data_IF_148956148562
#
_entry.id   IF_148956148562
#
_cell.length_a   1.000
_cell.length_b   1.000
_cell.length_c   1.000
_cell.angle_alpha   90.00
_cell.angle_beta   90.00
_cell.angle_gamma   90.00
#
_symmetry.space_group_name_H-M   'P 1'
#
loop_
_entity.id
_entity.type
_entity.pdbx_description
1 polymer ?
#
# COMPACT_ATOMS: atom_id res chain seq x y z
N UNK A 1 -12.47 -20.75 2.24
CA UNK A 1 -13.27 -19.93 3.75
C UNK A 1 -12.44 -18.89 4.10
N UNK A 2 -13.68 -17.71 4.15
CA UNK A 2 -12.86 -16.23 4.59
C UNK A 2 -12.18 -16.76 5.87
N UNK A 3 -10.78 -16.35 6.38
CA UNK A 3 -10.72 -16.04 7.66
C UNK A 3 -11.43 -15.03 7.92
N UNK A 4 -11.84 -15.32 9.99
CA UNK A 4 -12.47 -14.61 10.38
C UNK A 4 -11.63 -13.41 10.40
N UNK A 5 -12.31 -12.21 10.62
CA UNK A 5 -11.88 -10.43 10.66
C UNK A 5 -11.34 -11.03 12.34
N UNK A 6 -9.75 -10.37 12.54
CA UNK A 6 -9.03 -10.67 13.75
C UNK A 6 -9.99 -9.38 14.42
N UNK A 7 -10.05 -9.50 15.45
CA UNK A 7 -10.29 -8.17 16.05
C UNK A 7 -8.81 -6.77 16.12
N UNK A 8 -9.46 -5.90 16.22
CA UNK A 8 -8.22 -5.01 16.09
C UNK A 8 -8.77 -3.35 17.02
N UNK A 9 -8.18 -3.52 18.09
CA UNK A 9 -8.22 -2.40 19.21
C UNK A 9 -8.86 -1.47 18.22
N UNK A 10 -9.80 0.11 19.00
CA UNK A 10 -9.90 1.49 18.48
C UNK A 10 -9.18 2.21 18.45
N UNK A 11 -7.84 1.93 19.55
CA UNK A 11 -7.13 2.87 20.32
C UNK A 11 -5.85 2.30 20.83
N UNK A 12 -4.95 2.01 20.68
CA UNK A 12 -3.91 1.10 21.10
C UNK A 12 -2.29 1.94 20.80
N UNK A 13 -1.42 1.78 22.29
CA UNK A 13 0.06 2.22 22.34
C UNK A 13 0.70 0.83 21.94
N UNK A 14 1.23 0.82 20.93
CA UNK A 14 2.31 -0.09 20.14
C UNK A 14 3.63 -0.30 20.30
N UNK A 15 4.05 0.83 20.98
CA UNK A 15 5.46 0.81 21.19
C UNK A 15 5.95 2.73 22.43
N UNK A 16 6.68 2.85 22.91
CA UNK A 16 6.82 4.40 23.11
C UNK A 16 7.33 5.43 22.28
N UNK A 17 6.70 5.28 20.92
CA UNK A 17 7.06 6.14 19.89
C UNK A 17 5.29 5.91 18.80
N UNK A 18 4.99 4.62 19.05
CA UNK A 18 3.70 4.39 18.27
C UNK A 18 2.55 4.21 18.81
N UNK A 19 1.13 4.88 18.58
CA UNK A 19 -0.01 5.02 18.85
C UNK A 19 -0.31 4.42 17.53
N UNK A 20 -2.03 3.24 17.52
CA UNK A 20 -2.20 2.95 16.37
C UNK A 20 -3.70 3.73 16.87
N UNK A 21 -4.64 3.85 15.54
CA UNK A 21 -5.91 4.41 16.07
C UNK A 21 -6.55 3.83 14.97
N UNK A 22 -7.74 3.30 15.03
CA UNK A 22 -8.39 3.15 13.97
C UNK A 22 -9.69 3.89 12.98
N UNK A 23 -9.72 3.93 11.91
CA UNK A 23 -10.17 4.92 11.53
C UNK A 23 -12.12 4.91 11.33
N UNK A 24 -12.37 3.66 12.48
CA UNK A 24 -13.81 3.45 12.51
C UNK A 24 -14.54 3.03 11.62
N UNK A 25 -13.94 2.42 9.89
CA UNK A 25 -14.30 2.46 8.66
C UNK A 25 -14.81 1.12 8.50
N UNK A 26 -15.37 -0.17 9.21
CA UNK A 26 -14.91 -1.13 8.47
C UNK A 26 -15.50 -1.58 7.42
N UNK A 27 -14.94 -2.36 6.17
CA UNK A 27 -15.46 -2.54 5.10
C UNK A 27 -14.42 -3.61 4.59
N UNK A 28 -14.79 -4.59 2.77
CA UNK A 28 -14.44 -5.54 2.67
C UNK A 28 -13.23 -5.21 2.14
N UNK A 29 -12.32 -3.68 1.84
CA UNK A 29 -10.96 -3.74 1.59
C UNK A 29 -10.76 -3.24 3.05
N UNK A 30 -10.95 -2.57 3.50
CA UNK A 30 -10.69 -1.62 5.11
C UNK A 30 -10.34 -2.71 6.27
N UNK A 31 -11.42 -3.86 6.29
CA UNK A 31 -11.41 -4.80 6.94
C UNK A 31 -11.61 -4.46 8.56
N UNK A 32 -11.33 -4.42 9.43
CA UNK A 32 -12.06 -3.38 10.41
C UNK A 32 -11.84 -2.22 10.44
N UNK A 33 -11.09 -1.29 9.75
CA UNK A 33 -10.70 -0.07 9.62
C UNK A 33 -9.31 0.44 9.03
N UNK A 34 -8.95 1.49 8.25
CA UNK A 34 -7.78 2.29 8.33
C UNK A 34 -7.25 2.58 9.68
N UNK A 35 -6.07 1.96 9.75
CA UNK A 35 -5.04 1.86 10.66
C UNK A 35 -4.02 3.10 10.65
N UNK A 36 -4.20 4.42 11.14
CA UNK A 36 -3.83 5.76 11.25
C UNK A 36 -2.59 5.60 12.65
N UNK A 37 -1.37 5.94 12.27
CA UNK A 37 -0.44 5.73 12.99
C UNK A 37 0.03 7.44 13.93
N UNK A 38 0.33 7.67 14.80
CA UNK A 38 1.31 8.82 15.73
C UNK A 38 1.90 8.42 15.96
N UNK A 39 2.94 8.94 15.32
CA UNK A 39 4.67 8.70 15.60
C UNK A 39 5.01 10.05 16.26
N UNK A 40 5.53 9.78 17.43
CA UNK A 40 5.95 10.75 18.61
C UNK A 40 7.51 10.28 18.84
N UNK A 41 8.36 11.34 19.53
CA UNK A 41 9.11 10.94 20.19
C UNK A 41 8.96 10.06 21.42
N UNK A 42 9.72 9.79 22.13
CA UNK A 42 9.37 9.43 23.22
C UNK A 42 9.13 9.89 24.42
N UNK A 43 8.03 9.59 25.16
CA UNK A 43 7.78 10.28 26.60
C UNK A 43 8.79 10.97 27.98
N UNK A 44 9.09 11.84 27.87
CA UNK A 44 10.46 12.20 28.96
C UNK A 44 9.63 13.05 29.95
N UNK A 45 9.78 12.51 31.09
CA UNK A 45 8.89 12.68 32.59
C UNK A 45 8.87 14.19 32.96
N UNK A 46 9.88 15.00 32.33
CA UNK A 46 9.67 16.54 32.16
C UNK A 46 9.00 17.56 31.42
N UNK A 47 8.40 16.90 30.30
CA UNK A 47 8.24 17.63 28.61
C UNK A 47 6.64 18.40 29.05
N UNK A 48 6.69 19.47 28.40
CA UNK A 48 5.56 19.71 28.69
C UNK A 48 4.65 19.92 27.10
N UNK A 49 3.56 19.97 26.92
CA UNK A 49 2.68 19.64 25.36
C UNK A 49 3.52 20.86 23.92
N UNK A 50 4.43 21.49 24.29
CA UNK A 50 5.13 22.48 23.20
C UNK A 50 5.96 21.37 22.64
N UNK A 51 6.73 20.98 23.51
CA UNK A 51 8.27 19.50 23.30
C UNK A 51 7.96 18.69 22.48
N UNK A 52 6.39 18.31 22.15
CA UNK A 52 6.56 16.91 21.27
C UNK A 52 5.75 16.42 20.10
N UNK A 53 6.55 17.14 19.24
CA UNK A 53 6.14 17.34 18.11
C UNK A 53 5.78 15.81 17.87
N UNK A 54 4.53 15.30 16.55
CA UNK A 54 4.11 14.10 16.12
C UNK A 54 4.20 14.05 14.70
N UNK A 55 4.65 13.06 13.86
CA UNK A 55 3.90 12.60 12.68
C UNK A 55 2.51 11.90 12.68
N UNK A 56 1.70 11.98 12.05
CA UNK A 56 0.39 11.58 11.72
C UNK A 56 0.73 10.93 10.65
N UNK A 57 0.28 9.49 10.16
CA UNK A 57 -0.01 8.61 8.89
C UNK A 57 -1.14 8.35 9.07
N UNK A 58 -1.45 8.61 7.57
CA UNK A 58 -2.69 8.68 6.54
C UNK A 58 -3.73 9.14 7.77
N UNK A 59 -5.10 9.12 7.21
CA UNK A 59 -6.11 9.88 7.52
C UNK A 59 -7.34 9.68 7.93
N UNK A 60 -7.40 8.08 7.67
CA UNK A 60 -8.76 7.68 7.51
C UNK A 60 -9.94 8.12 6.18
N UNK A 61 -11.18 7.79 6.61
CA UNK A 61 -11.79 8.15 5.23
C UNK A 61 -12.79 9.23 5.63
N UNK A 62 -12.66 10.13 6.79
CA UNK A 62 -13.83 10.73 7.52
C UNK A 62 -14.88 10.33 8.19
N UNK A 63 -14.85 9.11 8.97
CA UNK A 63 -15.93 9.24 9.96
C UNK A 63 -15.64 10.06 11.02
N UNK A 64 -16.89 10.29 11.39
CA UNK A 64 -16.64 11.58 12.93
C UNK A 64 -16.15 10.45 13.77
N UNK A 65 -16.57 9.16 14.08
CA UNK A 65 -16.31 8.73 15.31
C UNK A 65 -14.69 8.33 15.65
N UNK A 66 -13.91 8.97 14.55
CA UNK A 66 -12.40 8.58 14.70
C UNK A 66 -12.08 9.80 15.49
N UNK A 67 -12.16 10.69 15.49
CA UNK A 67 -12.33 12.16 15.82
C UNK A 67 -11.87 12.31 17.35
N UNK A 68 -12.76 11.85 18.06
CA UNK A 68 -12.76 11.75 19.47
C UNK A 68 -11.46 10.78 19.62
N UNK A 69 -11.35 9.34 18.82
CA UNK A 69 -10.01 8.76 19.45
C UNK A 69 -8.76 9.51 19.30
N UNK A 70 -9.00 9.99 18.24
CA UNK A 70 -6.91 11.20 17.98
C UNK A 70 -7.79 11.88 19.07
N UNK A 71 -8.38 13.13 19.46
CA UNK A 71 -8.13 14.08 20.91
C UNK A 71 -8.04 13.25 21.64
N UNK A 72 -8.26 11.98 21.98
CA UNK A 72 -7.42 11.06 23.12
C UNK A 72 -5.83 10.48 23.37
N UNK A 73 -5.93 10.68 21.61
CA UNK A 73 -4.30 10.12 21.42
C UNK A 73 -3.53 11.05 21.51
N UNK A 74 -3.97 12.25 21.44
CA UNK A 74 -3.30 13.26 21.40
C UNK A 74 -3.06 14.17 22.95
N UNK A 75 -4.00 13.77 23.91
CA UNK A 75 -3.85 14.34 25.50
C UNK A 75 -3.71 12.74 25.87
N UNK A 76 -2.92 11.48 25.27
CA UNK A 76 -2.23 10.67 26.08
C UNK A 76 -2.52 10.05 26.55
N UNK A 77 -4.35 9.74 26.77
CA UNK A 77 -5.28 8.99 27.13
C UNK A 77 -5.55 7.61 26.14
N UNK A 78 -4.38 6.73 26.17
CA UNK A 78 -4.39 5.68 25.79
C UNK A 78 -4.27 3.79 26.69
N UNK A 79 -5.28 3.11 26.36
CA UNK A 79 -4.59 1.76 27.37
C UNK A 79 -3.39 1.12 26.99
N UNK A 80 -3.06 1.11 28.25
CA UNK A 80 -1.10 0.84 27.99
C UNK A 80 -1.27 -0.86 27.28
N UNK A 81 -0.32 -1.45 26.89
CA UNK A 81 0.16 -2.48 26.79
C UNK A 81 0.37 -3.39 28.52
N UNK A 82 0.08 -4.33 28.60
CA UNK A 82 -0.57 -5.19 29.69
C UNK A 82 -1.64 -4.63 31.07
N UNK A 83 -2.46 -5.01 30.79
CA UNK A 83 -3.46 -4.65 32.33
C UNK A 83 -3.66 -6.45 32.63
N UNK A 84 -2.84 -7.40 32.26
CA UNK A 84 -3.13 -8.52 32.47
C UNK A 84 -1.94 -9.63 33.46
N UNK A 85 -0.87 -8.71 33.88
CA UNK A 85 0.24 -9.34 34.73
C UNK A 85 0.70 -8.52 35.93
N UNK A 86 -0.64 -7.96 36.85
CA UNK A 86 -0.42 -7.30 37.81
C UNK A 86 -1.38 -7.56 38.83
N UNK A 87 -1.80 -8.70 39.23
CA UNK A 87 -2.11 -8.57 40.93
C UNK A 87 -1.00 -9.03 41.60
N UNK A 88 -1.01 -8.21 42.80
CA UNK A 88 -0.18 -7.67 43.66
C UNK A 88 1.01 -6.72 43.37
N UNK A 89 0.29 -5.39 43.18
CA UNK A 89 1.14 -4.78 44.18
C UNK A 89 -0.04 -3.25 44.44
N UNK A 90 -0.42 -3.50 45.82
CA UNK A 90 -0.75 -2.31 46.02
C UNK A 90 0.27 -1.02 46.94
N UNK A 91 0.75 -0.21 46.15
CA UNK A 91 1.50 1.00 46.51
C UNK A 91 1.93 1.61 44.82
N UNK A 92 1.45 2.43 44.63
CA UNK A 92 1.71 3.57 43.70
C UNK A 92 1.17 4.53 44.40
N UNK A 93 1.30 5.31 45.28
CA UNK A 93 1.78 6.99 45.20
C UNK A 93 0.66 7.53 43.78
N UNK A 94 -0.25 8.21 44.95
CA UNK A 94 -0.94 9.32 43.95
C UNK A 94 -0.16 9.94 43.29
N UNK A 95 -0.12 9.97 42.02
CA UNK A 95 0.04 10.95 40.77
C UNK A 95 -0.77 12.03 40.69
N UNK A 96 -0.26 12.87 41.44
CA UNK A 96 -1.10 14.67 40.92
C UNK A 96 -1.97 14.28 40.14
N UNK A 97 -3.41 14.52 40.24
CA UNK A 97 -4.50 14.70 39.00
C UNK A 97 -4.07 16.01 38.33
N UNK A 98 -2.75 15.67 37.32
CA UNK A 98 -2.60 16.52 36.53
C UNK A 98 -4.04 17.00 35.06
N UNK A 99 -4.42 17.96 34.83
CA UNK A 99 -5.62 18.38 33.72
C UNK A 99 -5.55 17.20 32.57
N UNK A 100 -6.47 16.15 33.32
CA UNK A 100 -7.29 14.98 32.18
C UNK A 100 -7.12 15.83 30.21
N UNK A 101 -7.22 16.83 30.67
CA UNK A 101 -8.00 17.77 29.18
C UNK A 101 -6.27 18.34 28.54
N UNK A 102 -5.03 18.49 29.34
CA UNK A 102 -3.85 19.03 28.69
C UNK A 102 -3.60 18.07 27.48
N UNK A 103 -3.20 18.62 26.32
CA UNK A 103 -2.28 17.75 25.25
C UNK A 103 -1.31 17.28 25.60
N UNK A 104 -0.62 15.93 25.00
CA UNK A 104 0.40 15.43 25.53
C UNK A 104 1.46 15.53 24.60
N UNK A 105 1.14 15.45 23.37
CA UNK A 105 1.61 15.76 21.67
C UNK A 105 1.17 16.36 20.59
N UNK A 106 1.34 17.33 19.47
CA UNK A 106 0.53 17.60 19.03
C UNK A 106 1.26 17.05 17.34
N UNK A 107 0.48 17.56 16.83
CA UNK A 107 0.07 16.87 14.61
C UNK A 107 1.45 18.13 14.20
N UNK A 108 2.70 18.03 13.76
CA UNK A 108 3.36 18.88 13.02
C UNK A 108 3.16 18.59 12.10
N UNK A 109 3.25 17.24 11.54
CA UNK A 109 3.29 16.86 10.21
C UNK A 109 2.30 15.63 9.78
N UNK A 110 1.63 15.72 8.47
CA UNK A 110 0.86 14.50 8.16
C UNK A 110 1.31 13.76 6.54
N UNK A 111 1.65 12.60 7.06
CA UNK A 111 1.66 11.72 5.61
C UNK A 111 1.30 10.75 5.01
N UNK A 112 0.88 11.05 4.10
CA UNK A 112 -0.14 10.32 3.13
C UNK A 112 0.41 9.11 2.37
N UNK A 113 0.21 7.55 2.73
CA UNK A 113 0.75 6.67 2.13
C UNK A 113 0.79 6.35 0.52
N UNK A 114 -1.09 6.57 -0.15
CA UNK A 114 -1.57 6.60 -1.57
C UNK A 114 -3.14 7.94 -1.35
N UNK A 115 -3.55 7.73 -2.33
CA UNK A 115 -4.36 8.39 -3.11
C UNK A 115 -5.70 7.96 -2.60
N UNK A 116 -6.00 6.50 -2.24
CA UNK A 116 -7.38 6.75 -1.57
C UNK A 116 -8.15 6.89 -0.80
N UNK A 117 -9.23 7.00 -0.56
CA UNK A 117 -9.96 8.00 -0.22
C UNK A 117 -10.08 7.55 1.52
N UNK A 118 -9.74 6.46 1.81
CA UNK A 118 -9.63 5.96 3.49
C UNK A 118 -8.67 6.18 3.72
N UNK A 119 -7.33 6.52 3.09
CA UNK A 119 -6.02 7.00 3.56
C UNK A 119 -5.92 8.87 3.61
N UNK A 120 -7.14 9.37 2.59
CA UNK A 120 -7.07 11.27 2.28
C UNK A 120 -7.77 11.64 3.21
N UNK A 121 -9.16 10.98 2.94
CA UNK A 121 -10.48 11.64 3.38
C UNK A 121 -10.52 12.24 4.64
N UNK A 122 -10.06 11.68 5.87
CA UNK A 122 -10.07 12.14 7.04
C UNK A 122 -9.41 13.26 6.99
N UNK A 123 -9.08 13.95 6.26
CA UNK A 123 -8.36 15.37 5.93
C UNK A 123 -8.66 16.77 6.89
N UNK A 124 -10.15 16.93 6.40
CA UNK A 124 -10.80 18.25 6.41
C UNK A 124 -11.18 17.99 8.11
N UNK A 125 -11.57 16.84 8.72
CA UNK A 125 -12.25 16.42 9.89
C UNK A 125 -11.00 16.71 10.55
N UNK A 126 -10.12 15.93 10.27
CA UNK A 126 -8.88 16.27 11.49
C UNK A 126 -8.22 17.82 11.60
N UNK A 127 -7.88 18.41 10.21
CA UNK A 127 -7.44 19.46 10.19
C UNK A 127 -8.81 20.50 10.84
N UNK A 128 -9.92 20.03 10.88
CA UNK A 128 -10.35 21.17 11.84
C UNK A 128 -10.31 21.08 13.38
N UNK A 129 -9.98 19.65 13.89
CA UNK A 129 -9.96 19.58 15.22
C UNK A 129 -8.57 20.13 15.82
N UNK A 130 -7.67 19.86 14.62
CA UNK A 130 -5.83 20.27 14.83
C UNK A 130 -6.07 21.90 14.95
N UNK A 131 -6.89 22.93 14.28
CA UNK A 131 -7.34 23.77 14.43
C UNK A 131 -8.35 24.51 15.54
N UNK A 132 -9.18 23.58 16.05
CA UNK A 132 -9.64 23.67 17.64
C UNK A 132 -8.33 24.21 18.58
N UNK A 133 -7.99 22.68 18.58
CA UNK A 133 -6.94 22.51 19.71
C UNK A 133 -5.84 23.25 19.70
N UNK A 134 -5.34 23.95 18.08
CA UNK A 134 -4.54 24.80 18.30
C UNK A 134 -4.94 26.31 18.88
N UNK A 135 -6.59 26.62 18.42
CA UNK A 135 -6.89 27.68 19.28
C UNK A 135 -6.99 27.81 20.75
N UNK A 136 -7.21 26.33 21.22
CA UNK A 136 -6.93 26.51 23.25
C UNK A 136 -6.21 26.14 23.24
N UNK A 137 -4.80 25.77 22.86
CA UNK A 137 -3.54 25.79 23.40
C UNK A 137 -3.47 26.89 23.97
N UNK A 138 -2.35 26.94 25.32
CA UNK A 138 -1.87 28.06 26.34
C UNK A 138 -0.29 28.43 25.33
N UNK A 139 0.17 27.73 24.25
CA UNK A 139 1.13 27.56 23.50
C UNK A 139 0.88 28.22 22.09
N UNK A 140 1.68 28.95 21.35
CA UNK A 140 1.39 29.05 19.90
C UNK A 140 2.42 27.65 19.13
N UNK A 141 1.23 26.55 18.51
CA UNK A 141 1.57 25.58 17.76
C UNK A 141 1.44 26.31 16.21
N UNK A 142 2.17 25.53 15.34
CA UNK A 142 1.86 25.75 13.57
C UNK A 142 1.28 25.18 13.01
N UNK A 143 0.68 25.59 12.11
CA UNK A 143 -0.23 24.39 11.05
C UNK A 143 0.32 23.01 10.89
N UNK A 144 -0.25 22.48 10.64
CA UNK A 144 0.62 20.95 10.14
C UNK A 144 1.03 20.85 8.75
N UNK A 145 1.99 20.53 8.44
CA UNK A 145 2.40 20.24 7.15
C UNK A 145 2.11 18.95 6.32
N UNK A 146 1.30 18.58 5.11
CA UNK A 146 0.73 17.80 4.47
C UNK A 146 1.71 17.50 3.43
N UNK A 147 2.15 15.83 3.56
CA UNK A 147 3.38 15.09 3.24
C UNK A 147 2.60 14.70 1.94
N UNK A 148 3.13 14.27 0.50
CA UNK A 148 3.07 13.57 -0.27
C UNK A 148 3.79 13.10 -1.22
N UNK A 149 3.73 11.66 -1.47
CA UNK A 149 4.60 11.31 -2.77
C UNK A 149 3.45 11.70 -4.51
N UNK A 150 3.80 12.03 -4.77
CA UNK A 150 3.12 12.99 -6.09
C UNK A 150 3.43 11.66 -7.38
N UNK A 151 2.32 11.43 -7.85
CA UNK A 151 2.53 11.27 -9.54
C UNK A 151 2.36 11.35 -10.38
N UNK A 152 2.69 11.02 -11.91
CA UNK A 152 2.14 11.94 -13.18
C UNK A 152 0.95 11.89 -13.52
N UNK A 153 0.08 11.68 -12.86
CA UNK A 153 -1.37 11.90 -12.46
C UNK A 153 -1.77 12.81 -11.48
N UNK A 154 -1.21 13.78 -11.07
CA UNK A 154 -1.67 14.54 -9.63
C UNK A 154 -2.72 14.65 -9.33
N UNK A 155 -3.05 13.53 -8.24
CA UNK A 155 -4.58 13.35 -7.55
C UNK A 155 -5.45 14.70 -7.76
N UNK A 156 -6.75 14.73 -8.46
CA UNK A 156 -7.32 16.28 -8.54
C UNK A 156 -8.20 16.27 -7.47
N UNK A 157 -8.92 15.49 -7.08
CA UNK A 157 -9.63 15.14 -5.80
C UNK A 157 -9.50 15.70 -4.33
N UNK A 158 -7.80 15.14 -4.30
CA UNK A 158 -7.47 15.34 -3.08
C UNK A 158 -6.83 17.06 -3.16
N UNK A 159 -6.05 17.65 -4.37
CA UNK A 159 -5.88 18.99 -4.80
C UNK A 159 -7.32 19.84 -4.54
N UNK A 160 -8.48 19.41 -5.34
CA UNK A 160 -9.36 20.31 -4.81
C UNK A 160 -10.20 20.12 -3.35
N UNK A 161 -10.10 19.35 -2.43
CA UNK A 161 -10.10 18.67 -1.42
C UNK A 161 -9.23 20.10 -0.53
N UNK A 162 -8.07 20.25 -0.39
CA UNK A 162 -7.57 21.29 -0.03
C UNK A 162 -7.38 22.34 -0.41
N UNK A 163 -7.85 22.84 -1.52
CA UNK A 163 -8.19 24.30 -1.56
C UNK A 163 -9.59 24.56 -1.07
N UNK A 164 -10.48 23.73 -0.61
CA UNK A 164 -11.94 23.84 0.00
C UNK A 164 -11.99 24.65 1.41
N UNK A 165 -10.58 23.86 1.90
CA UNK A 165 -10.25 24.28 3.55
C UNK A 165 -9.79 25.14 3.50
N UNK A 166 -9.81 25.67 5.35
CA UNK A 166 -10.06 27.61 5.53
C UNK A 166 -8.66 27.29 5.26
N UNK A 167 -8.32 28.91 5.31
CA UNK A 167 -6.97 29.35 5.63
C UNK A 167 -6.40 28.93 6.52
N UNK A 168 -5.07 28.72 6.96
CA UNK A 168 -4.21 28.31 7.94
C UNK A 168 -4.97 26.91 8.47
N UNK A 169 -5.38 26.34 7.89
CA UNK A 169 -5.31 24.72 8.33
C UNK A 169 -4.65 23.90 8.23
N UNK A 170 -3.58 24.33 7.11
CA UNK A 170 -2.32 23.63 7.15
C UNK A 170 -1.67 24.36 6.41
N UNK A 171 0.10 24.18 6.74
CA UNK A 171 1.26 25.26 5.85
C UNK A 171 1.40 24.42 4.22
N UNK A 172 1.16 25.19 3.76
CA UNK A 172 1.74 24.87 2.07
C UNK A 172 3.37 24.42 1.97
N UNK A 173 3.47 23.92 0.69
CA UNK A 173 4.67 24.34 0.59
C UNK A 173 5.52 24.94 -0.76
N UNK A 174 6.62 26.25 -0.50
CA UNK A 174 6.85 27.42 -1.21
C UNK A 174 5.79 28.38 -0.46
N UNK A 175 5.52 28.50 0.64
CA UNK A 175 5.06 29.66 0.98
C UNK A 175 6.09 31.24 0.79
N UNK A 176 7.30 30.90 0.28
CA UNK A 176 8.21 31.80 0.65
C UNK A 176 8.39 32.68 -0.25
N UNK A 177 8.32 34.17 -0.94
CA UNK A 177 8.83 35.08 -1.82
C UNK A 177 8.15 34.73 -3.21
N UNK A 178 7.04 33.97 -3.19
CA UNK A 178 5.66 34.33 -4.09
C UNK A 178 5.73 33.55 -5.28
N UNK A 179 6.63 32.48 -5.48
CA UNK A 179 6.92 31.21 -6.27
C UNK A 179 6.06 30.31 -6.06
N UNK A 180 5.58 29.22 -7.40
CA UNK A 180 4.18 28.37 -7.21
C UNK A 180 4.22 27.50 -5.60
N UNK A 181 3.24 28.03 -5.25
CA UNK A 181 3.16 27.09 -3.77
C UNK A 181 1.85 26.09 -3.88
N UNK A 182 3.19 25.01 -3.78
CA UNK A 182 1.83 23.77 -3.77
C UNK A 182 0.99 23.41 -1.88
N UNK A 183 -0.16 23.16 -2.25
CA UNK A 183 -0.94 22.46 -0.80
C UNK A 183 -0.24 21.51 0.12
N UNK A 184 0.56 20.64 -0.79
CA UNK A 184 1.17 19.12 -0.47
C UNK A 184 3.01 19.96 -0.22
N UNK A 185 3.50 19.31 0.49
CA UNK A 185 5.15 18.94 0.41
C UNK A 185 5.20 17.52 0.03
N UNK A 186 5.87 17.92 -0.98
CA UNK A 186 6.08 16.56 -1.79
C UNK A 186 7.08 15.79 -1.34
N UNK A 187 6.92 14.56 -1.54
CA UNK A 187 8.02 13.48 -1.18
C UNK A 187 8.83 13.23 -2.34
N UNK A 188 10.03 12.28 -1.72
CA UNK A 188 10.66 11.58 -2.86
C UNK A 188 11.08 10.16 -1.95
N UNK A 189 11.95 9.36 -2.91
CA UNK A 189 12.61 7.94 -2.23
C UNK A 189 13.37 8.47 -1.60
N UNK A 190 14.09 7.88 -0.52
CA UNK A 190 14.82 8.69 0.77
C UNK A 190 14.79 9.45 1.70
N UNK A 191 13.70 10.13 1.13
CA UNK A 191 13.46 11.51 2.24
C UNK A 191 12.94 11.16 3.69
N UNK A 192 13.58 12.21 4.54
CA UNK A 192 12.65 11.55 5.85
C UNK A 192 12.62 12.87 6.69
N UNK A 193 11.14 12.09 7.24
CA UNK A 193 10.29 13.40 7.50
C UNK A 193 10.48 13.00 9.17
N UNK A 194 10.91 13.74 9.98
CA UNK A 194 11.40 13.78 11.41
C UNK A 194 10.92 14.75 12.44
N UNK A 195 10.42 14.40 13.67
CA UNK A 195 9.97 15.26 14.86
C UNK A 195 11.04 14.62 15.39
N UNK A 196 11.77 16.12 16.21
CA UNK A 196 12.66 15.85 17.37
C UNK A 196 11.55 17.26 18.70
N UNK A 197 11.93 16.65 19.30
CA UNK A 197 12.10 17.51 21.30
C UNK A 197 13.00 17.88 21.46
N UNK A 198 12.66 18.66 22.76
CA UNK A 198 13.46 19.69 23.41
C UNK A 198 14.93 18.59 23.92
N UNK A 199 14.46 17.71 24.06
CA UNK A 199 15.73 16.73 24.99
C UNK A 199 16.21 16.23 23.66
N UNK A 200 16.36 17.06 22.07
CA UNK A 200 17.20 16.26 20.88
C UNK A 200 16.69 14.69 20.75
N UNK A 201 15.89 14.16 21.50
CA UNK A 201 15.34 13.23 21.15
C UNK A 201 14.35 13.47 19.47
N UNK A 202 14.44 12.42 19.11
CA UNK A 202 14.08 11.96 16.97
C UNK A 202 13.00 10.61 17.13
N UNK A 203 12.16 10.97 16.25
CA UNK A 203 11.77 9.71 15.30
C UNK A 203 11.77 10.38 13.76
N UNK A 204 12.08 9.24 13.32
CA UNK A 204 12.00 9.15 11.62
C UNK A 204 11.52 8.27 11.07
N UNK A 205 10.98 9.04 9.99
CA UNK A 205 10.09 8.17 9.11
C UNK A 205 10.98 8.48 7.52
N UNK A 206 11.50 7.27 7.39
CA UNK A 206 12.24 7.52 5.77
C UNK A 206 11.47 6.59 4.79
N UNK A 207 10.87 7.52 4.05
CA UNK A 207 10.31 7.29 2.41
C UNK A 207 11.20 6.33 1.88
N UNK A 208 10.03 4.94 1.39
CA UNK A 208 10.61 4.06 0.73
C UNK A 208 9.40 4.15 -0.54
N UNK A 209 9.75 4.46 -1.99
CA UNK A 209 8.52 4.89 -2.99
C UNK A 209 7.59 3.22 -3.24
N UNK A 210 6.87 2.89 -3.39
CA UNK A 210 6.51 1.69 -3.11
C UNK A 210 5.32 1.50 -3.92
N UNK A 211 5.62 1.64 -5.50
CA UNK A 211 4.33 2.03 -6.27
C UNK A 211 4.12 0.14 -6.76
N UNK A 212 2.88 -0.10 -7.48
CA UNK A 212 2.40 -1.38 -7.49
C UNK A 212 0.98 -1.11 -7.03
N UNK A 213 0.61 -1.05 -5.27
CA UNK A 213 -0.87 -0.93 -5.47
C UNK A 213 -1.32 0.31 -6.01
N UNK A 214 -0.66 0.90 -6.04
CA UNK A 214 -1.12 2.59 -6.80
C UNK A 214 0.16 3.17 -7.21
N UNK A 215 0.60 4.24 -8.26
CA UNK A 215 1.36 4.89 -8.43
C UNK A 215 2.31 5.71 -7.56
N UNK A 216 1.71 6.03 -6.76
CA UNK A 216 1.89 7.74 -5.30
C UNK A 216 2.15 6.54 -4.34
N UNK A 217 2.27 5.10 -4.07
CA UNK A 217 2.30 4.29 -3.07
C UNK A 217 3.33 4.59 -2.09
N UNK A 218 3.84 4.93 -1.11
CA UNK A 218 5.04 4.85 -0.02
C UNK A 218 4.82 3.70 1.31
N UNK A 219 6.09 3.38 1.57
CA UNK A 219 6.13 2.80 2.62
C UNK A 219 6.98 3.55 3.32
N UNK A 220 6.78 3.69 4.65
CA UNK A 220 7.36 4.13 5.65
C UNK A 220 8.56 3.56 6.29
N UNK A 221 9.61 3.71 6.57
CA UNK A 221 10.75 2.86 7.49
C UNK A 221 10.74 3.44 8.98
N UNK A 222 10.41 3.65 9.89
CA UNK A 222 10.66 4.05 11.54
C UNK A 222 11.89 3.17 11.99
N UNK A 223 13.41 4.20 11.39
CA UNK A 223 14.35 3.88 12.09
C UNK A 223 14.57 3.18 13.24
N UNK A 224 14.47 3.93 14.05
CA UNK A 224 14.83 3.96 15.40
C UNK A 224 14.02 2.45 16.02
N UNK A 225 12.65 2.08 15.38
CA UNK A 225 11.91 0.74 15.64
C UNK A 225 11.98 -0.27 14.63
N UNK A 226 13.17 -0.12 14.30
CA UNK A 226 13.50 -0.79 12.17
C UNK A 226 11.85 -1.83 12.17
N UNK A 227 10.82 -0.55 11.98
CA UNK A 227 9.86 -1.28 11.74
C UNK A 227 9.02 -0.63 10.82
N UNK A 228 8.24 -1.45 9.85
CA UNK A 228 8.20 -0.96 8.16
C UNK A 228 6.47 -0.44 8.50
N UNK A 229 5.83 1.13 8.55
CA UNK A 229 4.43 1.17 8.18
C UNK A 229 4.39 0.81 6.56
N UNK A 230 3.19 0.17 6.22
CA UNK A 230 3.24 -0.59 4.72
C UNK A 230 2.28 0.30 4.37
N UNK A 231 1.58 0.78 4.76
CA UNK A 231 -0.01 1.14 4.47
C UNK A 231 -0.48 0.17 3.73
N UNK A 232 -0.59 0.21 1.94
CA UNK A 232 -1.82 -1.07 1.52
C UNK A 232 -1.04 -2.07 0.69
N UNK A 233 0.38 -1.98 0.69
CA UNK A 233 1.19 -2.85 0.03
C UNK A 233 1.05 -4.26 1.20
N UNK A 234 1.20 -4.32 2.28
CA UNK A 234 1.02 -5.22 2.75
C UNK A 234 -0.07 -5.11 3.95
N UNK A 235 -0.85 -6.19 4.19
CA UNK A 235 -1.73 -6.42 5.01
C UNK A 235 -1.53 -6.99 5.95
N UNK A 236 -2.29 -6.69 7.63
CA UNK A 236 -2.36 -7.21 8.73
C UNK A 236 -2.78 -8.71 8.68
N UNK A 237 -4.03 -9.00 7.34
CA UNK A 237 -4.59 -10.39 6.94
C UNK A 237 -5.00 -10.01 5.90
N UNK A 238 -4.73 -11.57 4.98
CA UNK A 238 -5.40 -11.62 4.11
C UNK A 238 -4.45 -11.05 2.96
N UNK A 239 -4.82 -10.70 1.25
CA UNK A 239 -3.47 -9.93 0.90
C UNK A 239 -4.27 -8.70 0.03
N UNK A 240 -3.31 -7.92 -0.48
CA UNK A 240 -3.55 -6.76 -1.11
C UNK A 240 -4.29 -6.56 -2.25
N UNK A 241 -4.79 -5.65 -3.11
CA UNK A 241 -5.18 -5.49 -4.49
C UNK A 241 -3.89 -4.51 -4.81
N UNK A 242 -3.71 -4.60 -6.32
CA UNK A 242 -2.63 -3.24 -7.17
C UNK A 242 -3.18 -3.16 -8.72
N UNK A 243 -2.46 -2.25 -8.92
CA UNK A 243 -2.79 -1.98 -9.80
C UNK A 243 -1.48 -2.15 -11.39
N UNK A 244 -0.52 -2.29 -10.83
CA UNK A 244 1.01 -3.01 -11.09
C UNK A 244 1.92 -4.14 -10.40
N UNK A 245 1.41 -5.53 -11.15
CA UNK A 245 2.25 -6.55 -10.22
C UNK A 245 3.52 -6.46 -10.31
N UNK A 246 4.30 -6.00 -11.60
CA UNK A 246 5.76 -5.96 -11.40
C UNK A 246 6.13 -4.69 -10.75
N UNK A 247 5.90 -3.54 -10.73
CA UNK A 247 5.85 -2.53 -9.63
C UNK A 247 5.89 -2.82 -8.05
N UNK A 248 4.51 -3.40 -8.44
CA UNK A 248 4.38 -4.40 -6.74
C UNK A 248 5.13 -5.39 -6.19
N UNK A 249 5.75 -6.11 -7.30
CA UNK A 249 6.89 -7.11 -6.73
C UNK A 249 8.13 -6.49 -6.84
N UNK A 250 8.27 -5.82 -7.60
CA UNK A 250 9.96 -4.85 -7.23
C UNK A 250 9.84 -3.96 -6.10
N UNK A 251 8.69 -3.42 -5.53
CA UNK A 251 8.92 -2.64 -4.13
C UNK A 251 8.30 -4.09 -2.85
N UNK A 252 7.70 -5.51 -3.38
CA UNK A 252 8.15 -6.00 -2.24
C UNK A 252 9.57 -6.24 -1.98
N UNK A 253 10.90 -6.66 -2.82
CA UNK A 253 12.08 -7.14 -2.81
C UNK A 253 12.66 -5.66 -2.60
N UNK A 254 11.92 -4.68 -2.99
CA UNK A 254 12.84 -3.42 -1.99
C UNK A 254 12.41 -3.20 -0.54
N UNK A 255 11.39 -3.76 -0.37
CA UNK A 255 11.28 -3.24 1.81
C UNK A 255 11.79 -4.77 2.08
N UNK A 256 11.80 -6.12 1.54
CA UNK A 256 12.48 -6.81 2.38
C UNK A 256 14.20 -6.47 2.15
N UNK A 257 14.88 -6.10 1.52
CA UNK A 257 16.39 -5.59 1.63
C UNK A 257 16.44 -4.53 2.37
N UNK A 258 15.81 -3.59 2.76
CA UNK A 258 15.81 -2.25 3.53
C UNK A 258 15.54 -2.75 4.93
N UNK A 259 15.05 -3.71 5.19
CA UNK A 259 14.78 -4.26 6.38
C UNK A 259 15.62 -5.67 6.61
N UNK A 260 16.39 -6.47 5.68
CA UNK A 260 17.78 -6.85 6.15
C UNK A 260 18.49 -5.90 5.98
N UNK A 261 18.75 -4.92 5.30
CA UNK A 261 19.87 -3.94 5.86
C UNK A 261 20.14 -3.38 7.17
N UNK A 262 19.02 -3.02 8.16
CA UNK A 262 18.56 -2.90 9.28
C UNK A 262 18.59 -4.09 10.31
N UNK A 263 18.39 -5.47 10.22
CA UNK A 263 18.34 -6.07 10.93
C UNK A 263 17.32 -6.31 11.63
N UNK A 264 16.97 -7.00 12.41
CA UNK A 264 16.23 -7.56 13.43
C UNK A 264 15.96 -6.44 14.15
N UNK A 265 14.70 -6.12 14.66
CA UNK A 265 13.77 -5.13 15.36
C UNK A 265 14.26 -5.60 17.13
N UNK A 266 15.08 -6.41 17.43
CA UNK A 266 15.23 -7.21 18.73
C UNK A 266 16.42 -8.10 18.29
N UNK A 267 17.08 -8.18 19.47
CA UNK A 267 18.83 -9.19 19.88
C UNK A 267 18.02 -10.44 19.55
N UNK A 268 18.26 -11.68 19.00
CA UNK A 268 18.22 -12.65 18.70
C UNK A 268 16.69 -12.98 18.19
N UNK A 269 16.29 -12.01 17.66
CA UNK A 269 15.05 -12.06 16.66
C UNK A 269 15.82 -12.04 15.34
N UNK A 270 14.96 -12.84 14.48
CA UNK A 270 15.42 -12.95 12.93
C UNK A 270 14.47 -12.04 12.11
N UNK A 271 13.70 -11.03 12.65
CA UNK A 271 12.12 -10.47 12.34
C UNK A 271 12.28 -8.99 12.57
N UNK A 272 11.29 -8.24 12.09
CA UNK A 272 10.96 -6.71 12.13
C UNK A 272 9.39 -6.80 12.37
N UNK A 273 9.10 -5.61 12.92
CA UNK A 273 7.41 -5.77 12.61
C UNK A 273 7.24 -4.68 11.58
N UNK A 274 5.58 -4.95 10.63
CA UNK A 274 5.16 -4.19 10.33
C UNK A 274 3.89 -3.85 10.40
N UNK A 275 3.44 -2.42 9.74
CA UNK A 275 2.30 -1.59 10.77
C UNK A 275 1.48 -1.46 9.46
N UNK A 276 0.48 -2.30 8.77
CA UNK A 276 -0.37 -2.14 8.18
C UNK A 276 -1.48 -1.39 8.20
N UNK A 277 -1.86 -0.64 7.27
CA UNK A 277 -3.28 0.35 7.10
C UNK A 277 -4.59 -0.36 7.42
N UNK A 278 -4.63 -1.75 6.83
CA UNK A 278 -5.44 -2.47 7.40
C UNK A 278 -4.80 -4.32 8.21
N UNK A 279 -6.06 -4.49 8.94
CA UNK A 279 -5.33 -5.48 9.97
C UNK A 279 -4.58 -5.08 11.19
N UNK A 280 -4.19 -6.43 11.69
CA UNK A 280 -3.71 -6.48 12.77
C UNK A 280 -1.81 -6.10 12.56
N UNK A 281 -0.95 -5.70 13.40
CA UNK A 281 0.32 -5.76 13.50
C UNK A 281 1.16 -7.24 12.79
N UNK A 282 2.22 -7.06 12.42
CA UNK A 282 2.18 -8.49 11.73
C UNK A 282 4.13 -8.53 12.15
N UNK A 283 4.18 -9.50 13.14
CA UNK A 283 5.46 -9.37 14.01
C UNK A 283 6.34 -10.18 13.40
N UNK A 284 5.94 -11.22 12.18
CA UNK A 284 7.13 -11.76 11.45
C UNK A 284 6.90 -11.35 10.24
N UNK A 285 7.48 -10.06 10.23
CA UNK A 285 7.31 -8.78 8.62
C UNK A 285 8.47 -9.43 7.76
N UNK A 286 9.49 -9.62 7.88
CA UNK A 286 10.08 -10.35 6.53
C UNK A 286 9.79 -11.78 6.04
N UNK A 287 9.18 -12.59 7.33
CA UNK A 287 8.51 -13.61 6.06
C UNK A 287 7.11 -13.06 5.67
N UNK A 288 6.33 -12.27 6.35
CA UNK A 288 5.38 -11.64 5.44
C UNK A 288 5.52 -11.01 3.98
N UNK A 289 6.53 -10.33 4.18
CA UNK A 289 6.98 -9.69 2.62
C UNK A 289 7.32 -11.17 1.86
N UNK A 290 8.07 -12.11 2.03
CA UNK A 290 8.86 -12.90 1.54
C UNK A 290 7.23 -14.20 1.18
N UNK A 291 5.87 -14.17 1.93
CA UNK A 291 4.96 -15.48 1.81
C UNK A 291 4.10 -14.43 0.54
N UNK A 292 4.12 -12.98 0.73
CA UNK A 292 3.46 -11.90 -0.45
C UNK A 292 4.19 -12.31 -1.60
N UNK A 293 5.67 -12.35 -1.94
CA UNK A 293 6.41 -12.28 -2.77
C UNK A 293 6.37 -13.76 -3.64
N UNK A 294 6.57 -14.61 -2.42
CA UNK A 294 6.41 -16.36 -3.14
C UNK A 294 5.33 -16.80 -3.84
N UNK A 295 4.02 -16.09 -3.43
CA UNK A 295 2.67 -16.63 -3.46
C UNK A 295 2.17 -15.76 -5.09
N UNK A 296 2.87 -14.15 -5.21
CA UNK A 296 2.74 -14.15 -6.91
C UNK A 296 3.58 -14.96 -7.71
N UNK A 297 5.18 -15.81 -6.98
CA UNK A 297 5.53 -16.24 -7.96
C UNK A 297 5.39 -17.48 -8.45
N UNK A 298 4.45 -18.54 -7.28
CA UNK A 298 3.54 -19.47 -7.29
C UNK A 298 2.73 -18.96 -8.46
N UNK A 299 1.98 -18.20 -8.49
CA UNK A 299 1.02 -18.45 -9.55
C UNK A 299 1.18 -17.78 -10.55
N UNK A 300 2.58 -16.73 -11.21
CA UNK A 300 2.98 -16.89 -12.29
C UNK A 300 3.52 -18.20 -12.72
N UNK A 301 4.35 -19.37 -11.85
CA UNK A 301 4.31 -20.51 -12.39
C UNK A 301 3.79 -21.81 -12.32
N UNK A 302 2.22 -21.40 -11.94
CA UNK A 302 0.63 -21.90 -12.12
C UNK A 302 0.93 -21.42 -13.67
N UNK A 303 0.22 -20.67 -14.05
CA UNK A 303 -0.08 -20.27 -15.23
C UNK A 303 0.97 -20.13 -16.77
N UNK A 304 2.10 -20.26 -16.18
CA UNK A 304 3.02 -20.77 -17.66
C UNK A 304 2.87 -21.89 -17.43
N UNK A 305 2.79 -23.06 -16.67
CA UNK A 305 2.54 -24.48 -16.75
C UNK A 305 1.24 -24.78 -17.27
N UNK A 306 -0.33 -24.09 -17.00
CA UNK A 306 -1.00 -23.84 -18.30
C UNK A 306 -1.26 -23.69 -19.54
N UNK A 307 -0.73 -22.80 -19.63
CA UNK A 307 0.02 -22.13 -21.02
C UNK A 307 0.64 -23.36 -22.16
N UNK A 308 1.20 -24.53 -20.84
CA UNK A 308 2.10 -25.54 -21.76
C UNK A 308 1.16 -26.25 -22.10
N UNK A 309 -0.17 -26.48 -21.67
CA UNK A 309 -0.83 -27.82 -22.28
C UNK A 309 -2.28 -26.46 -23.35
N UNK A 310 -3.06 -27.61 -23.55
CA UNK A 310 -4.31 -27.10 -24.22
C UNK A 310 -5.72 -27.15 -23.64
N UNK A 311 -6.72 -26.15 -23.68
CA UNK A 311 -7.75 -26.54 -23.32
C UNK A 311 -8.47 -27.79 -23.94
N UNK A 312 -9.43 -28.34 -23.51
CA UNK A 312 -10.14 -29.50 -23.73
C UNK A 312 -11.16 -29.16 -24.59
N UNK A 313 -11.62 -27.63 -25.08
CA UNK A 313 -12.22 -27.71 -26.45
C UNK A 313 -11.38 -27.54 -27.43
N UNK A 314 -10.04 -28.01 -27.72
CA UNK A 314 -8.86 -27.65 -28.47
C UNK A 314 -8.01 -29.34 -28.70
N UNK A 315 -8.87 -30.32 -28.15
CA UNK A 315 -8.38 -31.86 -28.19
C UNK A 315 -7.75 -32.32 -29.31
N UNK A 316 -7.96 -31.83 -30.60
CA UNK A 316 -6.79 -31.73 -31.60
C UNK A 316 -6.27 -30.71 -32.50
N UNK A 317 -5.01 -31.34 -32.06
CA UNK A 317 -3.65 -30.51 -32.24
C UNK A 317 -3.81 -29.63 -33.15
N UNK A 318 -3.39 -28.16 -32.97
CA UNK A 318 -3.28 -27.15 -34.43
C UNK A 318 -1.96 -26.40 -33.61
N UNK A 319 -0.70 -27.11 -33.61
CA UNK A 319 0.48 -26.17 -33.72
C UNK A 319 0.78 -25.37 -34.71
N UNK A 320 -0.05 -23.75 -34.63
CA UNK A 320 0.00 -23.34 -35.59
C UNK A 320 1.91 -22.11 -35.57
N UNK A 321 1.69 -22.16 -36.72
CA UNK A 321 2.80 -21.43 -37.03
C UNK A 321 2.63 -19.95 -37.32
N UNK A 322 3.34 -18.71 -36.93
CA UNK A 322 2.95 -17.46 -37.70
C UNK A 322 3.83 -16.87 -37.75
N UNK A 323 3.94 -15.95 -38.92
CA UNK A 323 5.42 -14.97 -39.36
C UNK A 323 4.97 -13.92 -38.70
N UNK A 324 5.91 -13.71 -37.84
CA UNK A 324 5.83 -11.65 -37.33
C UNK A 324 7.20 -11.67 -37.49
N UNK A 325 7.22 -9.89 -38.33
CA UNK A 325 8.58 -9.42 -38.28
C UNK A 325 9.79 -10.65 -39.28
N UNK A 326 9.37 -11.38 -39.85
CA UNK A 326 10.46 -11.82 -40.49
C UNK A 326 10.80 -13.39 -39.69
N UNK A 327 10.31 -13.27 -38.54
CA UNK A 327 10.70 -14.56 -37.72
C UNK A 327 9.02 -15.82 -37.63
N UNK A 328 9.79 -16.76 -37.42
CA UNK A 328 8.40 -17.86 -37.76
C UNK A 328 8.54 -18.63 -36.19
N UNK A 329 7.26 -18.23 -35.28
CA UNK A 329 6.56 -18.39 -34.12
C UNK A 329 5.95 -19.21 -34.57
N UNK A 330 5.92 -20.04 -33.39
CA UNK A 330 5.68 -21.39 -33.20
C UNK A 330 4.43 -20.69 -31.94
N UNK A 331 3.04 -20.61 -32.18
CA UNK A 331 2.39 -20.84 -31.34
C UNK A 331 1.74 -21.93 -30.00
N UNK A 332 1.62 -21.83 -28.84
CA UNK A 332 0.95 -22.69 -28.01
C UNK A 332 -0.66 -22.49 -28.47
N UNK A 333 -1.41 -23.64 -27.67
CA UNK A 333 -2.62 -23.46 -27.87
C UNK A 333 -3.16 -21.84 -26.98
N UNK A 334 -4.19 -21.19 -27.76
CA UNK A 334 -4.33 -20.04 -26.47
C UNK A 334 -5.67 -20.41 -25.40
N UNK A 335 -5.45 -19.60 -24.33
CA UNK A 335 -5.97 -20.18 -23.32
C UNK A 335 -6.59 -18.80 -23.10
N UNK A 336 -8.11 -18.45 -22.87
CA UNK A 336 -8.95 -17.30 -22.36
C UNK A 336 -9.11 -17.51 -20.97
N UNK A 337 -8.88 -16.08 -20.53
CA UNK A 337 -8.48 -15.69 -18.74
C UNK A 337 -9.82 -16.20 -18.57
N UNK A 338 -11.05 -16.41 -18.79
CA UNK A 338 -12.41 -17.15 -18.33
C UNK A 338 -12.20 -18.81 -17.72
N UNK A 339 -11.75 -19.11 -18.91
CA UNK A 339 -10.98 -20.50 -19.09
C UNK A 339 -9.90 -20.85 -17.85
N UNK A 340 -8.38 -19.99 -17.59
CA UNK A 340 -7.94 -20.17 -16.80
C UNK A 340 -8.56 -19.71 -15.30
N UNK A 341 -9.71 -19.17 -15.41
CA UNK A 341 -10.16 -18.62 -13.99
C UNK A 341 -10.69 -20.25 -13.31
N UNK A 342 -11.89 -20.80 -14.26
CA UNK A 342 -12.11 -22.07 -14.00
C UNK A 342 -11.27 -23.13 -13.64
N UNK A 343 -10.14 -23.42 -14.13
CA UNK A 343 -9.05 -24.58 -14.75
C UNK A 343 -8.36 -23.86 -12.79
N UNK A 344 -7.98 -22.94 -12.53
CA UNK A 344 -7.08 -22.50 -11.49
C UNK A 344 -7.92 -21.94 -10.09
N UNK A 345 -8.81 -22.03 -10.13
CA UNK A 345 -9.61 -21.51 -9.09
C UNK A 345 -10.66 -22.19 -8.83
N UNK A 346 -11.11 -23.50 -9.65
CA UNK A 346 -11.75 -24.12 -9.78
C UNK A 346 -12.48 -24.16 -8.03
N UNK A 347 -11.64 -24.46 -6.92
CA UNK A 347 -12.16 -24.18 -5.39
C UNK A 347 -12.37 -23.50 -4.94
N UNK A 348 -12.27 -22.28 -5.74
CA UNK A 348 -12.77 -20.77 -5.28
C UNK A 348 -14.65 -20.83 -5.61
N UNK A 349 -15.44 -19.87 -4.69
CA UNK A 349 -16.33 -19.55 -5.03
C UNK A 349 -16.60 -18.92 -5.86
N UNK A 350 -17.48 -19.06 -6.77
CA UNK A 350 -17.62 -18.51 -8.26
C UNK A 350 -17.45 -16.83 -7.77
N UNK A 351 -18.65 -16.38 -7.06
CA UNK A 351 -17.95 -14.49 -6.70
C UNK A 351 -16.84 -14.12 -6.48
N UNK A 352 -16.06 -14.99 -6.14
CA UNK A 352 -14.57 -14.35 -6.58
C UNK A 352 -13.80 -14.55 -7.84
N UNK A 353 -14.81 -15.43 -8.71
CA UNK A 353 -13.78 -15.15 -10.02
C UNK A 353 -13.66 -14.08 -10.73
N UNK A 354 -14.62 -13.26 -10.70
CA UNK A 354 -14.62 -11.45 -11.25
C UNK A 354 -12.87 -10.74 -10.35
N UNK A 355 -12.56 -11.23 -9.46
CA UNK A 355 -11.27 -10.83 -8.61
C UNK A 355 -9.96 -11.94 -8.84
N UNK A 356 -10.31 -13.23 -9.22
CA UNK A 356 -8.95 -13.95 -9.93
C UNK A 356 -9.07 -13.69 -11.15
N UNK A 357 -9.90 -12.98 -11.79
CA UNK A 357 -9.78 -12.93 -13.26
C UNK A 357 -8.73 -11.75 -13.51
N UNK A 358 -9.00 -10.64 -12.95
CA UNK A 358 -8.43 -9.41 -12.76
C UNK A 358 -7.20 -9.75 -12.36
N UNK A 359 -6.51 -10.63 -11.02
CA UNK A 359 -5.37 -10.85 -10.77
C UNK A 359 -4.61 -11.88 -12.01
N UNK A 360 -5.35 -12.92 -12.66
CA UNK A 360 -4.77 -13.26 -13.68
C UNK A 360 -3.96 -13.03 -15.09
N UNK A 361 -5.05 -11.41 -14.99
CA UNK A 361 -4.90 -10.17 -16.19
C UNK A 361 -3.34 -9.91 -15.78
N UNK A 362 -3.10 -9.00 -14.67
CA UNK A 362 -2.23 -8.36 -14.03
C UNK A 362 -0.47 -9.36 -13.89
N UNK A 363 -1.07 -10.85 -13.87
CA UNK A 363 0.13 -11.47 -14.51
C UNK A 363 0.36 -12.29 -15.49
N UNK A 364 -0.77 -12.22 -16.37
CA UNK A 364 -0.16 -12.35 -17.90
C UNK A 364 0.26 -10.85 -18.35
N UNK A 365 -0.17 -9.91 -18.04
CA UNK A 365 0.60 -8.54 -18.40
C UNK A 365 2.03 -8.83 -17.86
N UNK A 366 2.24 -8.62 -16.66
CA UNK A 366 3.97 -9.18 -16.42
C UNK A 366 4.56 -9.98 -16.80
N UNK A 367 3.82 -11.08 -16.93
CA UNK A 367 4.73 -12.33 -17.80
C UNK A 367 5.22 -11.55 -19.58
N UNK A 368 3.96 -10.83 -19.64
CA UNK A 368 4.65 -10.52 -21.40
C UNK A 368 5.15 -9.64 -21.46
N UNK A 369 5.84 -8.44 -20.52
CA UNK A 369 6.99 -7.44 -20.58
C UNK A 369 8.24 -7.88 -20.75
N UNK A 370 8.75 -7.25 -21.65
CA UNK A 370 10.01 -7.73 -21.91
C UNK A 370 10.93 -7.93 -20.76
N UNK A 371 11.27 -6.78 -19.32
CA UNK A 371 12.13 -7.02 -18.99
C UNK A 371 12.16 -8.81 -18.10
N UNK A 372 10.75 -9.29 -18.49
CA UNK A 372 10.29 -10.18 -17.75
C UNK A 372 10.71 -11.25 -18.37
N UNK A 373 10.77 -11.11 -19.97
CA UNK A 373 11.05 -12.12 -20.76
C UNK A 373 12.52 -12.23 -21.53
N UNK A 374 13.60 -11.16 -20.95
CA UNK A 374 14.65 -11.00 -20.67
C UNK A 374 15.20 -12.76 -21.24
N UNK A 375 15.98 -12.87 -22.00
CA UNK A 375 16.93 -14.12 -22.23
C UNK A 375 15.79 -15.62 -22.18
N UNK A 376 14.80 -15.61 -22.32
CA UNK A 376 13.81 -16.94 -22.28
C UNK A 376 13.65 -17.51 -23.88
N UNK A 377 13.57 -18.43 -24.02
CA UNK A 377 13.44 -19.43 -25.35
C UNK A 377 11.75 -18.68 -25.41
N UNK A 378 10.95 -19.30 -24.41
CA UNK A 378 9.33 -19.08 -24.73
C UNK A 378 9.19 -17.73 -23.89
N UNK A 379 8.00 -16.93 -24.65
CA UNK A 379 7.04 -15.58 -23.78
C UNK A 379 5.65 -15.83 -24.20
N UNK A 380 5.29 -15.22 -23.24
CA UNK A 380 3.53 -15.34 -23.20
C UNK A 380 2.90 -14.22 -23.39
N UNK A 381 1.96 -14.28 -24.88
CA UNK A 381 1.84 -13.53 -25.67
C UNK A 381 -0.08 -13.14 -25.49
N UNK A 382 -0.46 -12.50 -25.71
CA UNK A 382 -1.58 -11.82 -25.91
C UNK A 382 -1.97 -11.98 -27.45
N UNK A 383 -2.62 -12.83 -28.10
CA UNK A 383 -3.62 -13.17 -29.64
C UNK A 383 -4.08 -11.97 -29.53
N UNK A 384 -4.27 -11.28 -30.48
CA UNK A 384 -4.78 -9.99 -30.51
C UNK A 384 -6.70 -9.85 -31.28
N UNK A 385 -7.04 -10.34 -30.64
CA UNK A 385 -8.68 -11.33 -30.88
C UNK A 385 -9.63 -9.61 -30.58
N UNK A 386 -9.41 -8.85 -29.79
CA UNK A 386 -10.35 -8.05 -29.89
C UNK A 386 -9.95 -6.44 -30.11
N UNK A 387 -10.79 -5.77 -30.28
CA UNK A 387 -10.94 -3.91 -30.74
C UNK A 387 -9.70 -3.31 -29.08
N UNK A 388 -10.20 -4.07 -27.82
CA UNK A 388 -9.86 -3.58 -27.04
C UNK A 388 -8.36 -3.74 -26.66
N UNK A 389 -7.71 -5.57 -27.09
CA UNK A 389 -6.72 -5.56 -27.27
C UNK A 389 -5.86 -4.56 -28.29
N UNK A 390 -6.13 -4.32 -29.35
CA UNK A 390 -5.68 -3.50 -30.53
C UNK A 390 -5.26 -1.78 -30.28
N UNK A 391 -6.09 -1.80 -28.83
CA UNK A 391 -5.39 0.07 -28.86
C UNK A 391 -4.19 0.62 -28.04
N UNK A 392 -3.24 -1.13 -27.63
CA UNK A 392 -2.15 -0.78 -27.22
C UNK A 392 -0.89 -0.74 -28.41
N UNK A 393 -1.73 -0.68 -29.75
CA UNK A 393 -1.04 -0.86 -30.67
C UNK A 393 -1.58 0.33 -31.91
N UNK A 394 -1.17 1.41 -31.93
CA UNK A 394 -0.95 2.38 -32.92
C UNK A 394 -0.37 2.15 -34.02
N UNK A 395 0.58 1.30 -34.44
CA UNK A 395 1.33 0.99 -35.25
C UNK A 395 1.39 -0.58 -36.45
N UNK A 396 0.66 -1.64 -35.07
CA UNK A 396 1.29 -2.88 -35.81
C UNK A 396 -0.30 -3.44 -36.45
N UNK A 397 -0.01 -4.01 -37.07
CA UNK A 397 -1.07 -5.17 -38.76
C UNK A 397 -0.57 -6.51 -38.23
N UNK A 398 -0.54 -6.77 -36.90
CA UNK A 398 -0.08 -8.18 -36.86
C UNK A 398 -1.18 -8.72 -35.24
N UNK A 399 -1.14 -9.84 -35.68
CA UNK A 399 -2.39 -10.90 -35.10
C UNK A 399 -1.58 -11.46 -33.79
N UNK A 400 -0.53 -11.18 -33.43
CA UNK A 400 0.63 -11.28 -32.30
C UNK A 400 0.93 -10.15 -31.94
N UNK A 401 0.71 -9.69 -30.67
CA UNK A 401 0.89 -8.42 -30.56
C UNK A 401 0.94 -7.78 -28.84
N UNK A 402 1.30 -6.69 -28.43
CA UNK A 402 1.50 -6.19 -27.35
C UNK A 402 0.74 -6.23 -26.29
N UNK A 403 0.65 -6.02 -24.80
CA UNK A 403 0.13 -6.33 -23.88
C UNK A 403 -0.97 -5.48 -23.76
N UNK A 404 -2.18 -5.85 -23.79
CA UNK A 404 -3.83 -4.69 -23.68
C UNK A 404 -3.24 -3.89 -22.50
N UNK A 405 -3.91 -2.63 -22.74
CA UNK A 405 -3.89 -1.64 -22.10
C UNK A 405 -4.48 -2.14 -20.43
N UNK A 406 -4.78 -1.07 -19.59
CA UNK A 406 -5.30 -1.87 -18.42
C UNK A 406 -6.93 -1.39 -18.55
N UNK A 407 -7.99 -2.67 -17.70
CA UNK A 407 -8.96 -2.09 -18.01
C UNK A 407 -9.72 -0.93 -17.54
N UNK A 408 -10.25 0.30 -17.59
CA UNK A 408 -10.80 0.98 -17.16
C UNK A 408 -12.32 1.22 -16.69
N UNK A 409 -12.98 0.16 -17.28
CA UNK A 409 -14.20 0.28 -16.52
C UNK A 409 -15.18 -1.66 -16.95
N UNK A 410 -15.86 -2.03 -16.01
CA UNK A 410 -16.78 -3.02 -15.98
C UNK A 410 -16.54 -4.03 -17.32
N UNK A 411 -17.40 -3.09 -18.38
CA UNK A 411 -17.38 -3.33 -19.80
C UNK A 411 -15.94 -3.91 -20.37
N UNK A 412 -14.87 -3.37 -20.05
CA UNK A 412 -13.59 -3.83 -20.46
C UNK A 412 -13.33 -4.72 -19.82
N UNK A 413 -13.68 -4.82 -18.55
CA UNK A 413 -13.28 -5.71 -17.56
C UNK A 413 -13.53 -7.07 -18.43
N UNK A 414 -15.01 -7.23 -19.04
CA UNK A 414 -15.68 -8.17 -19.53
C UNK A 414 -14.70 -8.60 -20.67
N UNK A 415 -14.62 -7.72 -21.60
CA UNK A 415 -13.82 -7.83 -22.89
C UNK A 415 -12.16 -8.59 -22.35
N UNK A 416 -11.62 -8.27 -21.27
CA UNK A 416 -10.43 -8.23 -20.97
C UNK A 416 -10.51 -10.32 -20.82
N UNK A 417 -11.51 -10.93 -20.12
CA UNK A 417 -11.91 -12.10 -20.02
C UNK A 417 -11.73 -13.03 -20.89
N UNK A 418 -12.34 -12.46 -21.88
CA UNK A 418 -12.68 -13.15 -23.66
C UNK A 418 -10.98 -13.25 -24.14
N UNK A 419 -10.07 -12.35 -23.79
CA UNK A 419 -8.62 -12.15 -24.68
C UNK A 419 -8.25 -13.44 -24.64
N UNK A 420 -7.50 -13.80 -25.75
CA UNK A 420 -6.18 -15.68 -25.80
C UNK A 420 -5.54 -14.93 -25.56
N UNK A 421 -4.46 -15.84 -24.69
CA UNK A 421 -3.48 -16.01 -24.85
C UNK A 421 -2.62 -17.24 -24.73
N UNK A 422 -1.42 -17.21 -25.14
CA UNK A 422 -0.54 -18.44 -25.70
C UNK A 422 1.02 -18.38 -25.07
N UNK A 423 1.41 -19.69 -25.06
CA UNK A 423 2.67 -19.20 -24.98
C UNK A 423 3.53 -19.34 -26.09
N UNK A 424 4.70 -18.68 -26.76
CA UNK A 424 4.74 -18.58 -28.36
C UNK A 424 6.71 -19.10 -27.91
N UNK A 425 7.30 -19.86 -28.71
CA UNK A 425 8.33 -20.48 -29.04
C UNK A 425 8.99 -19.45 -30.00
N UNK A 426 10.33 -19.17 -30.05
CA UNK A 426 11.34 -18.65 -31.01
C UNK A 426 11.56 -20.33 -31.42
N UNK A 427 11.30 -20.91 -33.00
CA UNK A 427 11.99 -21.72 -34.02
C UNK A 427 13.58 -21.18 -33.66
N UNK A 428 14.55 -21.79 -33.40
CA UNK A 428 15.93 -21.47 -33.57
C UNK A 428 16.56 -21.67 -34.52
N UNK A 429 16.63 -20.67 -35.36
CA UNK A 429 17.22 -20.60 -36.93
C UNK A 429 18.54 -21.64 -36.96
N UNK A 430 18.13 -22.71 -37.43
CA UNK A 430 19.37 -23.76 -37.77
C UNK A 430 20.33 -22.97 -38.81
N UNK A 431 21.43 -22.38 -37.95
CA UNK A 431 22.66 -22.23 -38.32
C UNK A 431 22.99 -23.34 -39.24
N UNK A 432 22.75 -23.20 -40.70
CA UNK A 432 23.16 -24.04 -41.40
C UNK A 432 24.85 -23.12 -42.05
#
# INVERSE_FOLDING_TARGET
>A
MAEARKAVEDLIRLSSRVIRILGQNPGPYTLAGTNTYLISTPPVASSKLASRPSILVDTGEGNDSYIPLLERALKGAVDGVNKNNASNSQNAMEEDEEDEDDLTSWISDIVLTHKHHDHVGGLPSILSLLSKLRAEATVTLPAPRIHKFLDAESDPELIQMLHNLPKGSFTPYGERDGTLSSPLWPLQEGFVVNVTADDETNSSLQVLHTPGHTADHICLLLKEEKTLLTGDHVLGQGTTVFEDLTAYMSSLRKCSRALEELGPCQEGSSENRLYPAHGPVVNQGRQMLKQYLDHRLEREAQVVELLKSSPEEYSSQTTSTVNVGGAEIVLGAPWKIRQMVLKLYSNYPENLFPAAARGLFLHLRRLSSPDVEQGKDSRVRCLQTTSFARRASSEAAQDVGNCPPLPQSDHEWVEAMELDWALIRKTSQHHM
#
